data_IF_426452512797
#
_entry.id   IF_426452512797
#
_cell.length_a   1.000
_cell.length_b   1.000
_cell.length_c   1.000
_cell.angle_alpha   90.00
_cell.angle_beta   90.00
_cell.angle_gamma   90.00
#
_symmetry.space_group_name_H-M   'P 1'
#
loop_
_entity.id
_entity.type
_entity.pdbx_description
1 polymer ?
#
# COMPACT_ATOMS: atom_id res chain seq x y z
N UNK A 1 -20.98 -8.23 4.43
CA UNK A 1 -20.09 -9.58 3.48
C UNK A 1 -19.06 -7.78 3.68
N UNK A 2 -17.61 -7.86 3.53
CA UNK A 2 -17.04 -6.69 3.46
C UNK A 2 -16.97 -6.50 1.86
N UNK A 3 -17.06 -5.20 1.60
CA UNK A 3 -17.35 -4.02 0.20
C UNK A 3 -15.50 -4.53 -0.44
N UNK A 4 -14.62 -5.77 0.18
CA UNK A 4 -13.71 -6.05 -0.82
C UNK A 4 -13.15 -7.05 -1.68
N UNK A 5 -12.74 -6.37 -2.35
CA UNK A 5 -12.14 -8.37 -3.16
C UNK A 5 -11.61 -9.29 -2.23
N UNK A 6 -10.82 -9.44 -1.70
CA UNK A 6 -10.51 -10.21 -0.50
C UNK A 6 -10.76 -9.75 0.85
N UNK A 7 -10.98 -10.75 2.05
CA UNK A 7 -10.44 -10.38 3.50
C UNK A 7 -9.35 -9.57 3.32
N UNK A 8 -9.43 -8.32 4.31
CA UNK A 8 -8.06 -7.58 4.72
C UNK A 8 -7.40 -8.23 5.02
N UNK A 9 -7.91 -9.32 6.40
CA UNK A 9 -7.44 -10.29 7.33
C UNK A 9 -6.98 -11.76 6.64
N UNK A 10 -7.00 -11.98 5.57
CA UNK A 10 -6.96 -13.12 4.84
C UNK A 10 -5.14 -12.82 4.72
N UNK A 11 -4.72 -14.19 3.84
CA UNK A 11 -3.55 -14.22 3.75
C UNK A 11 -2.79 -13.31 2.33
N UNK A 12 -3.80 -12.77 1.06
CA UNK A 12 -3.88 -11.67 0.82
C UNK A 12 -3.09 -10.50 1.01
N UNK A 13 -4.30 -10.13 2.56
CA UNK A 13 -4.27 -8.67 3.43
C UNK A 13 -3.16 -9.10 3.83
N UNK A 14 -3.48 -8.77 5.35
CA UNK A 14 -2.40 -8.47 6.50
C UNK A 14 -2.12 -9.84 6.79
N UNK A 15 -2.50 -11.44 6.70
CA UNK A 15 -1.97 -12.47 7.43
C UNK A 15 -2.39 -12.48 8.42
N UNK A 16 -3.40 -12.19 8.65
CA UNK A 16 -4.34 -12.70 10.12
C UNK A 16 -3.53 -11.10 10.96
N UNK A 17 -3.41 -9.92 10.10
CA UNK A 17 -3.02 -8.69 11.03
C UNK A 17 -1.42 -9.09 11.74
N UNK A 18 -0.39 -9.75 10.91
CA UNK A 18 0.86 -9.78 10.95
C UNK A 18 1.50 -8.55 10.68
N UNK A 19 0.86 -7.96 8.74
CA UNK A 19 1.61 -7.36 8.36
C UNK A 19 0.79 -5.69 8.10
N UNK A 20 1.03 -4.55 7.78
CA UNK A 20 0.09 -3.41 7.90
C UNK A 20 0.99 -2.53 7.12
N UNK A 21 0.11 -1.58 6.55
CA UNK A 21 0.17 -0.49 5.28
C UNK A 21 1.31 -0.71 4.30
N UNK A 22 2.59 -0.50 4.29
CA UNK A 22 3.11 -0.23 3.39
C UNK A 22 3.87 -1.78 3.23
N UNK A 23 4.27 -2.50 3.89
CA UNK A 23 4.32 -4.20 3.75
C UNK A 23 3.15 -4.96 3.35
N UNK A 24 2.34 -4.96 3.13
CA UNK A 24 0.90 -5.22 2.80
C UNK A 24 1.33 -4.32 1.13
N UNK A 25 1.32 -3.23 0.94
CA UNK A 25 1.63 -3.04 -0.27
C UNK A 25 2.89 -3.19 -0.93
N UNK A 26 3.63 -3.61 -0.52
CA UNK A 26 5.51 -4.03 -1.20
C UNK A 26 4.89 -5.84 -0.80
N UNK A 27 4.20 -6.65 -0.80
CA UNK A 27 3.76 -7.74 -1.30
C UNK A 27 3.36 -7.86 -2.53
N UNK A 28 3.01 -6.78 -2.97
CA UNK A 28 2.27 -6.50 -4.32
C UNK A 28 3.20 -6.63 -5.44
N UNK A 29 5.01 -6.09 -5.48
CA UNK A 29 5.55 -6.43 -6.35
C UNK A 29 6.90 -7.30 -6.19
N UNK A 30 6.83 -7.64 -7.47
CA UNK A 30 8.19 -8.01 -7.67
C UNK A 30 9.18 -7.14 -7.96
N UNK A 31 10.35 -7.16 -7.25
CA UNK A 31 11.35 -6.24 -6.91
C UNK A 31 12.44 -6.57 -8.24
N UNK A 32 12.66 -7.86 -9.04
CA UNK A 32 13.05 -7.92 -9.73
C UNK A 32 12.81 -7.79 -11.16
N UNK A 33 11.22 -7.53 -11.56
CA UNK A 33 10.19 -7.78 -12.57
C UNK A 33 9.06 -6.67 -12.61
N UNK A 34 9.19 -5.71 -12.12
CA UNK A 34 8.07 -4.94 -11.78
C UNK A 34 8.69 -3.70 -11.98
N UNK A 35 9.81 -3.28 -12.18
CA UNK A 35 10.76 -2.18 -11.89
C UNK A 35 11.02 -1.88 -13.49
N UNK A 36 11.22 -0.70 -13.97
CA UNK A 36 10.26 0.77 -13.04
C UNK A 36 8.89 0.22 -13.40
N UNK A 37 8.34 1.22 -12.08
CA UNK A 37 6.98 0.65 -11.50
C UNK A 37 5.85 2.29 -12.28
N UNK A 38 5.18 1.88 -13.14
CA UNK A 38 4.00 3.11 -12.81
C UNK A 38 3.57 2.70 -12.12
N UNK A 39 3.06 4.24 -11.47
CA UNK A 39 1.93 4.63 -10.58
C UNK A 39 0.39 4.36 -10.96
N UNK A 40 0.10 4.71 -11.86
CA UNK A 40 -1.22 4.48 -12.59
C UNK A 40 -1.92 2.99 -12.81
N UNK A 41 -0.69 1.94 -13.49
CA UNK A 41 -0.69 0.85 -13.86
C UNK A 41 -0.97 0.12 -12.62
N UNK A 42 0.09 -0.03 -11.18
CA UNK A 42 -0.17 0.17 -9.92
C UNK A 42 -1.43 0.11 -9.43
N UNK A 43 -2.21 1.02 -9.67
CA UNK A 43 -3.51 1.16 -9.38
C UNK A 43 -4.58 0.77 -9.98
N UNK A 44 -4.29 0.42 -11.24
CA UNK A 44 -5.76 0.19 -12.53
C UNK A 44 -5.37 -1.49 -11.82
N UNK A 45 -4.29 -2.49 -11.28
CA UNK A 45 -4.45 -3.38 -11.09
C UNK A 45 -4.48 -3.65 -9.82
N UNK A 46 -4.26 -2.85 -8.77
CA UNK A 46 -4.38 -3.32 -7.39
C UNK A 46 -5.50 -2.06 -6.85
N UNK A 47 -5.61 -1.55 -7.40
CA UNK A 47 -6.62 -0.58 -6.86
C UNK A 47 -7.62 -0.85 -5.66
N UNK A 48 -8.45 -1.26 -5.62
CA UNK A 48 -9.67 -2.21 -4.95
C UNK A 48 -9.15 -2.99 -4.01
N UNK A 49 -7.60 -2.80 -4.15
CA UNK A 49 -7.18 -4.04 -3.01
C UNK A 49 -6.67 -3.47 -1.62
N UNK A 50 -7.68 -4.04 -0.54
CA UNK A 50 -7.43 -3.68 0.95
C UNK A 50 -6.62 -3.67 1.55
N UNK A 51 -5.37 -2.56 2.07
CA UNK A 51 -4.68 -2.08 3.24
C UNK A 51 -5.34 -1.97 4.44
N UNK A 52 -4.54 -2.71 5.65
CA UNK A 52 -5.05 -2.78 6.49
C UNK A 52 -3.76 -1.36 7.38
N UNK A 53 -4.28 -0.74 7.85
CA UNK A 53 -3.57 0.91 8.43
C UNK A 53 -3.22 0.13 9.96
N UNK A 54 -4.25 0.06 10.51
CA UNK A 54 -3.90 -0.51 11.89
C UNK A 54 -5.30 -1.47 12.35
N UNK A 55 -5.26 -1.60 13.37
CA UNK A 55 -6.50 -2.26 14.20
C UNK A 55 -8.18 -2.14 14.15
N UNK A 56 -8.44 -0.65 13.75
CA UNK A 56 -9.64 -0.25 12.84
C UNK A 56 -10.00 0.24 11.72
N UNK A 57 -8.49 0.42 10.74
CA UNK A 57 -8.42 1.13 9.56
C UNK A 57 -8.12 0.28 8.89
N UNK A 58 -8.89 0.20 7.16
CA UNK A 58 -8.90 -0.44 6.32
C UNK A 58 -9.16 0.57 4.99
N UNK A 59 -8.00 0.64 4.07
CA UNK A 59 -8.31 1.40 3.10
C UNK A 59 -8.04 0.70 1.41
N UNK A 60 -8.50 2.05 1.14
CA UNK A 60 -7.89 0.77 -0.70
C UNK A 60 -6.29 1.06 -0.99
N UNK A 61 -5.56 0.56 -1.98
CA UNK A 61 -4.42 0.97 -2.61
C UNK A 61 -4.80 2.23 -3.57
N UNK A 62 -5.66 2.29 -3.93
CA UNK A 62 -6.38 3.92 -4.28
C UNK A 62 -6.18 5.01 -3.70
N UNK A 63 -6.75 4.91 -2.48
CA UNK A 63 -6.86 5.59 -1.33
C UNK A 63 -5.70 6.20 -0.96
N UNK A 64 -4.40 5.24 -0.73
CA UNK A 64 -2.93 5.64 -0.54
C UNK A 64 -2.67 6.20 -1.95
N UNK A 65 -2.33 6.37 -2.84
CA UNK A 65 -1.82 6.37 -4.21
C UNK A 65 -2.68 8.00 -4.54
N UNK A 66 -3.96 8.40 -3.99
CA UNK A 66 -4.41 9.67 -4.38
C UNK A 66 -3.20 10.62 -3.68
N UNK A 67 -2.65 10.60 -2.53
CA UNK A 67 -1.30 11.49 -1.39
C UNK A 67 0.37 10.98 -2.48
N UNK A 68 0.22 10.41 -3.41
CA UNK A 68 1.49 9.96 -4.13
C UNK A 68 1.63 10.91 -5.28
N UNK A 69 2.49 11.89 -5.50
CA UNK A 69 2.56 12.75 -6.31
C UNK A 69 3.73 12.00 -7.28
N UNK A 70 4.39 11.21 -7.48
CA UNK A 70 5.31 10.25 -8.17
C UNK A 70 4.54 9.76 -9.33
N UNK A 71 4.47 9.67 -10.17
CA UNK A 71 3.83 9.18 -11.48
C UNK A 71 4.45 7.35 -11.88
N UNK A 72 6.09 7.42 -11.74
CA UNK A 72 6.78 5.85 -11.79
C UNK A 72 7.59 6.16 -10.64
N UNK A 73 8.07 4.83 -10.29
CA UNK A 73 9.47 4.80 -9.23
C UNK A 73 10.10 3.83 -9.91
N UNK A 74 11.82 3.90 -10.11
CA UNK A 74 12.79 3.46 -10.98
C UNK A 74 13.23 2.29 -9.83
N UNK A 75 12.86 2.23 -9.06
CA UNK A 75 13.24 1.05 -7.75
C UNK A 75 12.47 0.42 -6.46
N UNK A 76 12.70 -0.16 -5.82
CA UNK A 76 12.07 -0.76 -4.88
C UNK A 76 12.35 0.45 -3.60
N UNK A 77 13.57 0.73 -3.19
CA UNK A 77 13.65 1.78 -2.60
C UNK A 77 13.20 2.91 -3.13
N UNK A 78 13.13 3.45 -3.74
CA UNK A 78 12.38 5.02 -4.41
C UNK A 78 11.15 4.66 -4.09
N UNK A 79 10.30 3.58 -4.54
CA UNK A 79 8.83 3.22 -4.44
C UNK A 79 8.66 3.14 -2.46
N UNK A 80 9.31 2.56 -1.80
CA UNK A 80 9.73 2.85 -0.17
C UNK A 80 9.05 4.10 0.25
N UNK A 81 10.25 4.48 0.22
CA UNK A 81 10.54 5.91 -0.05
C UNK A 81 9.46 7.01 -0.03
N UNK A 82 9.03 6.85 -1.25
CA UNK A 82 7.52 8.10 -1.62
C UNK A 82 6.97 7.89 -1.08
N UNK A 83 6.70 6.34 -1.40
CA UNK A 83 5.06 6.01 -1.04
C UNK A 83 4.81 5.97 1.01
N UNK A 84 6.13 5.47 1.31
CA UNK A 84 6.03 5.60 2.93
C UNK A 84 6.09 7.07 3.23
N UNK A 85 6.30 8.11 2.82
CA UNK A 85 6.67 9.59 2.77
C UNK A 85 5.12 10.31 2.73
N UNK A 86 4.68 9.68 2.11
CA UNK A 86 2.90 9.93 1.56
C UNK A 86 1.98 9.62 2.16
N UNK A 87 2.46 8.16 2.99
CA UNK A 87 1.43 7.74 3.85
C UNK A 87 1.65 8.20 5.17
N UNK A 88 3.08 8.64 5.19
CA UNK A 88 3.13 9.61 6.84
C UNK A 88 1.97 10.97 6.60
N UNK A 89 2.47 11.81 5.52
CA UNK A 89 2.16 13.04 5.18
C UNK A 89 0.21 12.92 5.55
N UNK A 90 -0.59 11.44 4.83
CA UNK A 90 -1.52 11.68 5.06
C UNK A 90 -1.96 10.87 6.34
N UNK A 91 -1.51 10.87 7.17
CA UNK A 91 -1.94 10.13 9.22
C UNK A 91 -2.05 8.94 8.70
N UNK A 92 -1.64 8.34 7.75
CA UNK A 92 -1.94 6.52 7.85
C UNK A 92 -0.46 5.74 8.74
N UNK A 93 -0.02 6.59 9.73
CA UNK A 93 0.99 5.93 10.66
C UNK A 93 0.90 6.22 11.63
N UNK A 94 0.06 5.81 12.86
CA UNK A 94 -0.70 5.30 13.90
C UNK A 94 0.42 5.90 15.25
N UNK A 95 1.43 5.21 14.97
CA UNK A 95 2.43 5.44 15.97
C UNK A 95 3.59 6.69 15.16
N UNK A 96 2.91 7.92 15.23
CA UNK A 96 4.11 9.57 15.58
C UNK A 96 4.58 8.84 17.04
N UNK A 97 5.59 8.50 16.64
CA UNK A 97 6.50 9.08 17.83
C UNK A 97 6.91 10.12 17.90
N UNK A 98 6.40 10.73 19.49
CA UNK A 98 6.77 12.22 19.30
C UNK A 98 8.47 12.01 19.99
#
# INVERSE_FOLDING_TARGET
MSDWPHDPDGDEGSEGRRKYGQAILAKKIDEDEDFPLSQAEFVEEFGDEPIRIDYETVVSVADIFDNVDQEEFEDFPDFHKVVGQSMRDAGYWPYELA
#
